data_IF_754038415278
#
_entry.id   IF_754038415278
#
_cell.length_a   1.000
_cell.length_b   1.000
_cell.length_c   1.000
_cell.angle_alpha   90.00
_cell.angle_beta   90.00
_cell.angle_gamma   90.00
#
_symmetry.space_group_name_H-M   'P 1'
#
loop_
_entity.id
_entity.type
_entity.pdbx_description
1 polymer ?
#
# COMPACT_ATOMS: atom_id res chain seq x y z
N UNK A 1 -30.90 -29.69 54.80
CA UNK A 1 -29.23 -29.20 54.20
C UNK A 1 -28.61 -28.20 53.58
N UNK A 2 -29.11 -26.86 54.15
CA UNK A 2 -28.41 -25.61 54.74
C UNK A 2 -26.91 -25.75 53.87
N UNK A 3 -26.60 -24.69 53.82
CA UNK A 3 -26.79 -23.38 53.73
C UNK A 3 -25.94 -22.64 53.02
N UNK A 4 -26.60 -20.66 52.65
CA UNK A 4 -26.08 -19.93 52.88
C UNK A 4 -25.35 -19.30 51.64
N UNK A 5 -25.62 -17.77 51.12
CA UNK A 5 -24.58 -17.10 50.50
C UNK A 5 -24.36 -15.85 51.63
N UNK A 6 -23.03 -15.21 51.40
CA UNK A 6 -22.96 -14.09 51.35
C UNK A 6 -21.91 -13.19 50.58
N UNK A 7 -22.36 -12.65 49.61
CA UNK A 7 -22.19 -10.76 49.96
C UNK A 7 -20.50 -10.37 50.25
N UNK A 8 -20.70 -9.19 49.41
CA UNK A 8 -19.70 -8.18 49.92
C UNK A 8 -17.86 -8.17 49.33
N UNK A 9 -17.89 -7.19 48.76
CA UNK A 9 -16.37 -6.60 48.50
C UNK A 9 -15.98 -5.72 47.48
N UNK A 10 -16.77 -4.53 47.53
CA UNK A 10 -16.44 -3.30 46.79
C UNK A 10 -15.22 -2.48 47.13
N UNK A 11 -14.10 -2.22 45.81
CA UNK A 11 -12.81 -1.21 46.17
C UNK A 11 -12.46 -1.37 45.10
N UNK A 12 -12.68 0.16 44.15
CA UNK A 12 -11.82 1.00 43.79
C UNK A 12 -11.00 1.48 44.71
N UNK A 13 -10.02 1.95 44.34
CA UNK A 13 -8.78 2.97 44.47
C UNK A 13 -8.57 3.72 43.11
N UNK A 14 -9.34 4.91 43.25
CA UNK A 14 -9.12 6.30 42.87
C UNK A 14 -7.61 6.73 43.35
N UNK A 15 -6.81 7.14 42.38
CA UNK A 15 -5.71 7.51 43.02
C UNK A 15 -5.17 8.66 41.61
N UNK A 16 -5.71 9.63 41.92
CA UNK A 16 -5.15 11.22 41.51
C UNK A 16 -4.33 11.36 42.12
N UNK A 17 -2.95 11.75 41.71
CA UNK A 17 -2.17 12.84 42.22
C UNK A 17 -0.78 12.88 41.22
N UNK A 18 -0.86 13.92 39.93
CA UNK A 18 -0.17 15.02 40.09
C UNK A 18 0.99 15.26 40.54
N UNK A 19 2.47 15.39 40.35
CA UNK A 19 3.14 16.35 40.11
C UNK A 19 3.84 16.14 38.99
N UNK A 20 4.81 16.94 38.16
CA UNK A 20 5.06 18.19 38.00
C UNK A 20 5.49 18.41 36.75
N UNK A 21 5.43 20.06 36.42
CA UNK A 21 6.05 20.72 35.71
C UNK A 21 7.48 20.44 34.84
N UNK A 22 7.64 21.00 33.61
CA UNK A 22 8.66 21.30 32.74
C UNK A 22 8.33 22.61 32.24
N UNK A 23 8.64 23.78 32.29
CA UNK A 23 8.51 24.70 31.78
C UNK A 23 10.06 24.45 30.66
N UNK A 24 9.66 25.09 29.37
CA UNK A 24 10.58 25.08 28.62
C UNK A 24 10.25 26.10 27.23
N UNK A 25 11.00 27.24 27.68
CA UNK A 25 10.73 28.47 26.77
C UNK A 25 10.99 28.70 25.08
N UNK A 26 10.24 29.28 24.91
CA UNK A 26 10.38 30.15 23.27
C UNK A 26 10.83 29.63 22.16
N UNK A 27 10.20 29.65 21.00
CA UNK A 27 10.84 30.18 19.73
C UNK A 27 9.62 30.99 18.60
N UNK A 28 10.07 31.76 18.22
CA UNK A 28 9.73 33.39 17.92
C UNK A 28 9.11 32.79 15.82
N UNK A 29 7.96 33.55 15.87
CA UNK A 29 7.10 33.75 14.47
C UNK A 29 8.14 34.04 13.62
N UNK A 30 8.34 33.78 12.64
CA UNK A 30 8.53 34.68 11.44
C UNK A 30 7.24 33.89 10.10
N UNK A 31 6.53 34.91 10.07
CA UNK A 31 6.26 35.18 8.31
C UNK A 31 6.94 35.54 7.69
N UNK A 32 7.26 34.68 6.58
CA UNK A 32 7.72 35.43 5.39
C UNK A 32 6.88 35.49 3.99
N UNK A 33 6.38 36.22 3.70
CA UNK A 33 5.64 36.10 2.84
C UNK A 33 6.77 36.78 1.63
N UNK A 34 6.46 35.67 0.42
CA UNK A 34 7.60 36.24 -0.60
C UNK A 34 6.69 36.09 -1.59
N UNK A 35 5.92 37.52 -2.01
CA UNK A 35 5.66 37.99 -3.19
C UNK A 35 6.64 38.37 -4.36
N UNK A 36 6.65 37.41 -4.91
CA UNK A 36 7.13 37.68 -6.42
C UNK A 36 6.78 37.70 -7.96
N UNK A 37 6.31 38.77 -8.52
CA UNK A 37 5.31 38.64 -9.72
C UNK A 37 6.10 39.42 -10.99
N UNK A 38 5.68 39.13 -12.09
CA UNK A 38 5.63 39.26 -13.65
C UNK A 38 6.65 38.20 -14.10
N UNK A 39 6.40 37.78 -14.99
CA UNK A 39 5.94 39.02 -16.39
C UNK A 39 5.50 37.48 -17.50
N UNK A 40 4.16 37.73 -17.86
CA UNK A 40 3.46 37.93 -19.18
C UNK A 40 3.74 37.28 -20.15
N UNK A 41 3.46 36.60 -20.82
CA UNK A 41 2.82 36.71 -22.40
C UNK A 41 1.29 36.17 -22.61
N UNK A 42 0.33 37.06 -23.34
CA UNK A 42 -0.70 36.88 -24.21
C UNK A 42 -0.59 36.54 -25.55
N UNK A 43 -1.10 35.28 -25.74
CA UNK A 43 -1.67 35.23 -27.72
C UNK A 43 -2.23 34.31 -27.97
N UNK A 44 -3.27 33.58 -28.48
CA UNK A 44 -3.89 34.19 -28.78
C UNK A 44 -4.76 32.71 -30.05
N UNK A 45 -5.97 32.56 -29.92
CA UNK A 45 -6.51 31.98 -30.40
C UNK A 45 -6.50 31.98 -31.71
N UNK A 46 -6.79 31.19 -32.72
CA UNK A 46 -7.63 31.01 -33.88
C UNK A 46 -7.46 29.69 -35.01
N UNK A 47 -8.65 29.07 -35.08
CA UNK A 47 -9.35 27.99 -36.23
C UNK A 47 -8.56 27.80 -37.45
N UNK A 48 -8.87 26.70 -38.10
CA UNK A 48 -8.94 26.44 -39.40
C UNK A 48 -7.94 25.91 -40.45
N UNK A 49 -7.83 25.53 -41.36
CA UNK A 49 -8.62 24.08 -41.87
C UNK A 49 -7.66 23.17 -42.91
N UNK A 50 -8.04 21.81 -42.87
CA UNK A 50 -7.82 20.88 -44.41
C UNK A 50 -6.85 20.96 -45.33
N UNK A 51 -6.27 19.83 -45.46
CA UNK A 51 -5.68 19.25 -47.21
C UNK A 51 -5.72 17.97 -47.11
N UNK A 52 -6.45 16.86 -47.92
CA UNK A 52 -5.91 15.99 -48.33
C UNK A 52 -5.17 15.76 -49.32
N UNK A 53 -3.86 14.66 -49.63
CA UNK A 53 -4.39 12.98 -49.90
C UNK A 53 -2.67 12.57 -50.16
N UNK A 54 -2.86 11.28 -51.23
CA UNK A 54 -2.13 10.15 -49.92
C UNK A 54 -0.77 9.69 -50.83
N UNK A 55 0.26 8.75 -49.94
CA UNK A 55 0.51 7.27 -50.26
C UNK A 55 2.28 7.36 -50.92
N UNK A 56 3.09 6.78 -51.32
CA UNK A 56 3.39 5.63 -50.42
C UNK A 56 5.20 5.08 -49.73
N UNK A 57 5.14 4.22 -48.91
CA UNK A 57 7.00 3.22 -49.04
C UNK A 57 8.02 4.00 -48.74
N UNK A 58 8.01 3.55 -47.27
CA UNK A 58 9.56 3.32 -47.10
C UNK A 58 10.08 2.04 -45.70
N UNK A 59 10.18 0.79 -46.04
CA UNK A 59 10.21 -0.60 -44.90
C UNK A 59 11.54 0.68 -43.93
N UNK A 60 10.63 0.63 -42.80
CA UNK A 60 11.48 0.73 -41.72
C UNK A 60 11.69 -0.89 -41.72
N UNK A 61 13.19 -1.63 -41.41
CA UNK A 61 13.79 -2.51 -40.57
C UNK A 61 13.52 -2.38 -39.52
N UNK A 62 13.13 -1.78 -38.31
CA UNK A 62 13.49 -1.99 -37.20
C UNK A 62 14.22 -2.80 -36.54
N UNK A 63 15.38 -3.33 -36.81
CA UNK A 63 16.12 -3.99 -35.90
C UNK A 63 15.86 -3.89 -34.66
N UNK A 64 14.65 -4.71 -34.14
CA UNK A 64 14.07 -5.14 -32.78
C UNK A 64 15.80 -5.68 -32.02
N UNK A 65 16.25 -4.70 -31.35
CA UNK A 65 16.87 -4.87 -30.38
C UNK A 65 15.95 -5.64 -28.74
N UNK A 66 16.12 -6.92 -29.15
CA UNK A 66 15.14 -7.54 -27.63
C UNK A 66 15.85 -7.19 -26.74
N UNK A 67 15.98 -5.92 -26.55
CA UNK A 67 16.22 -5.84 -24.47
C UNK A 67 14.63 -6.68 -24.03
N UNK A 68 14.83 -8.03 -23.35
CA UNK A 68 12.97 -8.54 -22.73
C UNK A 68 12.38 -7.47 -22.15
N UNK A 69 11.54 -6.92 -22.79
CA UNK A 69 10.53 -5.80 -21.90
C UNK A 69 9.89 -6.93 -21.08
N UNK A 70 10.91 -5.97 -19.48
CA UNK A 70 9.44 -6.56 -18.32
C UNK A 70 7.68 -6.89 -18.63
N UNK A 71 7.76 -7.82 -18.59
CA UNK A 71 6.11 -8.30 -18.91
C UNK A 71 4.94 -8.34 -17.97
N UNK A 72 4.52 -7.10 -18.09
CA UNK A 72 3.25 -6.73 -17.13
C UNK A 72 2.04 -7.09 -17.58
N UNK A 73 1.28 -7.57 -16.71
CA UNK A 73 0.01 -8.20 -16.93
C UNK A 73 -0.97 -7.50 -15.75
N UNK A 74 -2.24 -6.84 -16.06
CA UNK A 74 -3.05 -6.68 -14.76
C UNK A 74 -4.30 -6.97 -15.35
N UNK A 75 -4.88 -7.37 -13.94
CA UNK A 75 -6.54 -7.85 -14.19
C UNK A 75 -7.28 -7.10 -13.26
N UNK A 76 -8.73 -6.59 -13.37
CA UNK A 76 -9.74 -6.37 -11.85
C UNK A 76 -10.92 -7.02 -11.86
N UNK A 77 -11.13 -7.29 -11.16
CA UNK A 77 -11.85 -7.96 -10.57
C UNK A 77 -11.51 -9.32 -10.25
N UNK A 78 -10.32 -9.55 -10.58
CA UNK A 78 -10.24 -11.00 -10.82
C UNK A 78 -8.13 -10.98 -10.65
N UNK A 79 -7.65 -11.92 -10.43
CA UNK A 79 -6.36 -12.35 -9.84
C UNK A 79 -5.54 -12.92 -11.38
N UNK A 80 -4.50 -11.71 -12.18
CA UNK A 80 -3.69 -12.50 -13.03
C UNK A 80 -3.18 -13.60 -12.92
N UNK A 81 -2.84 -14.30 -14.30
CA UNK A 81 -2.59 -15.52 -14.30
C UNK A 81 -0.99 -15.37 -13.73
N UNK A 82 -0.50 -16.69 -12.78
CA UNK A 82 0.52 -16.38 -12.11
C UNK A 82 1.13 -15.85 -10.69
N UNK A 83 -0.23 -14.91 -10.63
CA UNK A 83 0.13 -14.43 -9.20
C UNK A 83 0.30 -15.27 -8.18
N UNK A 84 1.32 -14.65 -7.05
CA UNK A 84 2.41 -15.66 -6.40
C UNK A 84 1.52 -15.60 -5.04
N UNK A 85 0.30 -16.82 -5.00
CA UNK A 85 -0.73 -16.85 -3.91
C UNK A 85 -0.10 -17.62 -2.65
N UNK A 86 0.67 -18.46 -3.22
CA UNK A 86 1.62 -19.10 -1.75
C UNK A 86 2.18 -17.99 -1.19
N UNK A 87 2.80 -16.82 -1.70
CA UNK A 87 3.42 -15.96 -0.56
C UNK A 87 2.54 -14.89 -0.10
N UNK A 88 1.74 -14.80 -1.24
CA UNK A 88 0.59 -13.30 -0.82
C UNK A 88 -1.22 -14.16 -1.25
N UNK A 89 -1.33 -15.35 -0.13
CA UNK A 89 -2.91 -15.43 -0.14
C UNK A 89 -3.98 -14.29 -0.32
N UNK A 90 -4.85 -14.63 -0.91
CA UNK A 90 -6.01 -13.81 -0.43
C UNK A 90 -6.47 -14.14 1.05
N UNK A 91 -7.15 -13.40 1.88
CA UNK A 91 -7.73 -13.12 2.56
C UNK A 91 -9.10 -14.27 2.71
N UNK A 92 -9.62 -14.67 3.53
CA UNK A 92 -10.87 -15.26 3.25
C UNK A 92 -11.91 -14.48 3.24
N UNK A 93 -12.89 -14.82 2.22
CA UNK A 93 -14.12 -13.64 2.12
C UNK A 93 -13.41 -12.05 1.24
N UNK A 94 -12.47 -11.93 0.87
CA UNK A 94 -12.17 -10.81 0.54
C UNK A 94 -12.21 -11.01 -1.07
N UNK A 95 -12.50 -9.70 -1.75
CA UNK A 95 -13.22 -9.40 -3.35
C UNK A 95 -12.06 -9.26 -4.01
N UNK A 96 -11.40 -9.70 -4.81
CA UNK A 96 -10.35 -8.50 -5.93
C UNK A 96 -11.00 -7.53 -6.21
N UNK A 97 -9.93 -6.78 -6.43
CA UNK A 97 -10.47 -5.36 -6.98
C UNK A 97 -9.56 -4.94 -7.89
N UNK A 98 -8.53 -5.27 -8.16
CA UNK A 98 -6.94 -5.46 -9.11
C UNK A 98 -6.37 -6.13 -8.58
N UNK A 99 -5.46 -6.61 -9.46
CA UNK A 99 -3.70 -6.81 -9.42
C UNK A 99 -3.38 -7.09 -10.32
N UNK A 100 -2.17 -7.08 -10.34
CA UNK A 100 -1.06 -7.23 -11.19
C UNK A 100 0.02 -7.97 -11.12
N UNK A 101 0.71 -8.18 -12.05
CA UNK A 101 2.12 -8.92 -11.96
C UNK A 101 2.81 -8.23 -13.22
N UNK A 102 4.36 -8.21 -12.84
CA UNK A 102 5.13 -7.96 -13.61
C UNK A 102 6.70 -8.68 -13.21
N UNK A 103 6.99 -9.87 -14.70
CA UNK A 103 8.11 -10.35 -14.34
C UNK A 103 9.09 -9.63 -14.41
N UNK A 104 10.38 -9.72 -14.01
CA UNK A 104 11.51 -8.75 -13.82
C UNK A 104 12.40 -10.27 -13.50
N UNK A 105 13.95 -9.80 -13.63
CA UNK A 105 15.16 -9.76 -13.03
C UNK A 105 15.83 -8.75 -12.72
N UNK A 106 16.68 -8.84 -11.21
CA UNK A 106 16.45 -9.68 -10.92
C UNK A 106 15.42 -10.58 -9.53
N UNK A 107 14.19 -9.18 -9.83
CA UNK A 107 13.07 -9.41 -8.83
C UNK A 107 12.13 -9.52 -9.63
N UNK A 108 10.71 -9.68 -9.10
CA UNK A 108 9.49 -10.02 -9.77
C UNK A 108 8.43 -8.65 -9.39
N UNK A 109 7.64 -8.44 -9.58
CA UNK A 109 6.55 -7.24 -8.84
C UNK A 109 5.18 -7.84 -8.88
N UNK A 110 4.46 -7.97 -7.51
CA UNK A 110 3.07 -7.95 -7.44
C UNK A 110 2.22 -7.45 -6.33
N UNK A 111 0.93 -6.99 -6.96
CA UNK A 111 0.68 -6.00 -5.97
C UNK A 111 -1.07 -6.70 -6.22
N UNK A 112 -1.90 -6.12 -5.06
CA UNK A 112 -3.41 -6.65 -4.92
C UNK A 112 -3.65 -6.30 -4.35
N UNK A 113 -5.31 -5.43 -4.75
CA UNK A 113 -6.16 -4.84 -3.72
C UNK A 113 -7.27 -5.58 -3.82
N UNK A 114 -7.61 -5.35 -2.40
CA UNK A 114 -8.86 -6.37 -2.26
C UNK A 114 -9.53 -5.64 -1.66
N UNK A 115 -11.10 -6.10 -0.82
CA UNK A 115 -12.04 -5.39 -0.09
C UNK A 115 -12.52 -6.53 0.21
N UNK A 116 -12.48 -6.49 1.86
CA UNK A 116 -13.08 -7.46 2.79
C UNK A 116 -13.88 -6.69 4.22
N UNK A 117 -14.90 -7.46 4.26
CA UNK A 117 -15.57 -6.93 5.65
C UNK A 117 -15.13 -7.56 6.75
N UNK A 118 -14.13 -6.54 7.45
CA UNK A 118 -13.68 -6.92 8.57
C UNK A 118 -13.13 -5.62 9.43
N UNK A 119 -12.19 -5.44 10.49
CA UNK A 119 -11.94 -4.41 10.82
C UNK A 119 -10.40 -4.18 10.07
N UNK A 120 -9.65 -3.32 10.10
CA UNK A 120 -8.06 -2.82 9.19
C UNK A 120 -7.14 -3.94 10.27
N UNK A 121 -7.72 -3.55 11.34
CA UNK A 121 -6.71 -4.20 12.61
C UNK A 121 -6.12 -5.80 12.17
N UNK A 122 -7.75 -6.45 11.76
CA UNK A 122 -7.56 -8.15 11.97
C UNK A 122 -6.91 -8.12 10.64
N UNK A 123 -7.27 -7.18 9.36
CA UNK A 123 -6.80 -7.63 8.14
C UNK A 123 -5.06 -7.67 8.25
N UNK A 124 -4.47 -6.74 8.99
CA UNK A 124 -3.22 -6.29 9.36
C UNK A 124 -2.59 -7.46 10.53
N UNK A 125 -3.44 -8.18 11.35
CA UNK A 125 -2.84 -8.82 12.16
C UNK A 125 -2.62 -10.35 11.32
N UNK A 126 -3.95 -10.55 10.24
CA UNK A 126 -4.03 -11.48 9.56
C UNK A 126 -2.51 -12.17 8.92
N UNK A 127 -2.77 -10.60 7.84
CA UNK A 127 -1.24 -10.83 6.69
C UNK A 127 -0.01 -10.84 7.61
N UNK A 128 0.00 -9.70 8.95
CA UNK A 128 1.34 -10.04 10.02
C UNK A 128 1.82 -11.54 10.22
N UNK A 129 0.66 -12.40 10.65
CA UNK A 129 0.70 -14.13 10.64
C UNK A 129 1.38 -14.43 9.41
N UNK A 130 0.48 -14.29 8.32
CA UNK A 130 0.86 -14.87 6.78
C UNK A 130 2.55 -15.26 6.94
N UNK A 131 2.94 -13.79 6.57
CA UNK A 131 4.20 -13.43 6.25
C UNK A 131 5.11 -13.60 7.48
N UNK A 132 4.96 -13.50 8.57
CA UNK A 132 6.14 -14.07 9.47
C UNK A 132 6.07 -15.41 9.66
N UNK A 133 5.18 -15.95 9.11
CA UNK A 133 5.14 -17.99 9.24
C UNK A 133 5.65 -18.39 8.00
N UNK A 134 5.73 -17.26 6.61
CA UNK A 134 6.86 -17.50 5.92
C UNK A 134 8.62 -17.30 6.31
N UNK A 135 8.47 -16.99 6.81
CA UNK A 135 10.10 -16.42 7.67
C UNK A 135 10.34 -14.98 7.26
N UNK A 136 9.09 -14.12 7.00
CA UNK A 136 9.94 -12.92 6.79
C UNK A 136 9.68 -12.08 8.06
N UNK A 137 10.48 -10.48 8.00
CA UNK A 137 10.46 -9.65 9.25
C UNK A 137 9.76 -8.56 9.55
N UNK A 138 8.94 -8.43 9.87
CA UNK A 138 8.03 -7.13 10.16
C UNK A 138 9.14 -6.06 10.49
N UNK A 139 9.12 -5.10 9.64
CA UNK A 139 9.86 -3.65 10.27
C UNK A 139 9.20 -2.92 10.76
N UNK A 140 10.11 -2.06 11.60
CA UNK A 140 9.55 -0.87 12.38
C UNK A 140 8.18 -0.10 12.10
N UNK A 141 7.23 0.62 12.86
CA UNK A 141 6.13 1.01 12.03
C UNK A 141 4.87 0.28 11.72
N UNK A 142 4.01 0.81 12.35
CA UNK A 142 2.71 0.41 11.58
C UNK A 142 1.10 1.39 11.14
N UNK A 143 2.21 2.53 10.64
CA UNK A 143 1.23 3.31 9.32
C UNK A 143 2.06 4.64 9.42
N UNK A 144 1.65 4.89 8.33
CA UNK A 144 2.21 6.22 7.50
C UNK A 144 1.24 7.28 7.18
N UNK A 145 1.07 8.40 7.51
CA UNK A 145 0.32 9.53 8.07
C UNK A 145 -1.76 8.93 8.40
N UNK A 146 -1.78 8.02 9.49
CA UNK A 146 -2.45 7.91 10.02
C UNK A 146 -3.25 6.28 9.38
N UNK A 147 -2.54 6.27 8.12
CA UNK A 147 -3.24 4.89 7.38
C UNK A 147 -2.09 3.37 8.05
N UNK A 148 -3.06 2.31 8.50
CA UNK A 148 -2.35 1.27 8.62
C UNK A 148 -1.29 0.69 7.80
N UNK A 149 0.01 0.53 7.69
CA UNK A 149 0.81 0.19 6.75
C UNK A 149 2.17 -0.44 7.66
N UNK A 150 2.07 -1.58 7.26
CA UNK A 150 3.09 -2.96 7.52
C UNK A 150 4.18 -3.06 6.41
N UNK A 151 5.19 -2.97 6.71
CA UNK A 151 6.81 -3.77 5.70
C UNK A 151 6.96 -4.73 6.37
N UNK A 152 7.17 -6.15 5.41
CA UNK A 152 7.83 -6.99 5.72
C UNK A 152 9.34 -7.48 4.68
N UNK A 153 10.30 -7.76 5.74
CA UNK A 153 11.61 -8.29 4.64
C UNK A 153 11.85 -9.62 5.13
N UNK A 154 12.69 -10.76 3.63
CA UNK A 154 13.54 -11.32 3.95
C UNK A 154 14.54 -11.67 2.82
N UNK A 155 14.91 -12.04 2.91
CA UNK A 155 16.03 -13.06 1.73
C UNK A 155 16.85 -11.66 1.45
N UNK A 156 17.82 -11.28 3.32
CA UNK A 156 18.47 -10.14 3.09
C UNK A 156 17.99 -8.60 2.70
N UNK A 157 16.54 -8.75 2.39
CA UNK A 157 15.70 -7.35 1.82
C UNK A 157 15.60 -7.50 0.66
N UNK A 158 16.18 -8.77 -0.48
CA UNK A 158 15.62 -8.58 -1.68
C UNK A 158 14.22 -9.24 -1.76
N UNK A 159 13.42 -9.52 -0.60
CA UNK A 159 11.71 -9.58 -0.87
C UNK A 159 11.52 -8.83 -0.06
N UNK A 160 10.33 -8.27 -0.26
CA UNK A 160 9.64 -7.37 0.44
C UNK A 160 8.22 -7.10 0.17
N UNK A 161 7.64 -7.08 1.36
CA UNK A 161 6.00 -7.16 1.31
C UNK A 161 5.47 -6.18 2.12
N UNK A 162 4.47 -5.28 1.54
CA UNK A 162 3.86 -4.09 1.68
C UNK A 162 2.37 -4.36 2.20
N UNK A 163 1.66 -4.20 3.55
CA UNK A 163 0.53 -4.29 3.69
C UNK A 163 -0.12 -2.88 4.16
N UNK A 164 -0.72 -2.06 3.21
CA UNK A 164 -1.94 -1.14 3.78
C UNK A 164 -3.12 -1.40 3.50
N UNK A 165 -3.56 -0.64 4.62
CA UNK A 165 -5.36 -0.44 5.10
C UNK A 165 -5.87 0.27 4.96
N UNK A 166 -6.96 0.81 4.27
CA UNK A 166 -7.97 2.15 4.42
C UNK A 166 -9.58 1.13 4.69
N UNK A 167 -9.69 1.64 5.97
CA UNK A 167 -11.55 1.27 6.58
C UNK A 167 -12.27 2.59 5.57
N UNK A 168 -13.34 1.65 5.16
CA UNK A 168 -14.46 2.55 5.15
C UNK A 168 -16.36 1.75 5.34
N UNK A 169 -16.56 2.53 6.80
CA UNK A 169 -17.65 1.95 7.62
C UNK A 169 -16.93 0.29 7.89
N UNK A 170 -17.85 -0.85 7.84
CA UNK A 170 -17.45 -1.42 7.87
C UNK A 170 -15.94 -3.05 7.13
N UNK A 171 -16.08 -2.35 5.84
CA UNK A 171 -15.24 -2.45 4.68
C UNK A 171 -14.07 -2.14 5.30
N UNK A 172 -13.03 -2.71 4.72
CA UNK A 172 -11.65 -2.42 4.51
C UNK A 172 -11.15 -3.05 3.77
N UNK A 173 -10.29 -2.19 3.22
CA UNK A 173 -10.05 -1.96 1.60
C UNK A 173 -8.41 -2.49 1.92
N UNK A 174 -7.90 -3.20 1.10
CA UNK A 174 -6.07 -3.39 1.51
C UNK A 174 -5.46 -3.87 0.35
N UNK A 175 -4.09 -3.18 0.35
CA UNK A 175 -3.63 -3.46 -0.61
C UNK A 175 -2.83 -4.30 -0.35
N UNK A 176 -1.51 -5.72 -0.78
CA UNK A 176 -0.79 -5.86 -0.83
C UNK A 176 0.09 -5.49 -1.90
N UNK A 177 1.35 -5.18 -1.91
CA UNK A 177 2.42 -5.01 -2.97
C UNK A 177 3.66 -5.80 -2.35
N UNK A 178 4.17 -6.48 -3.27
CA UNK A 178 5.43 -7.67 -3.21
C UNK A 178 6.34 -7.33 -4.11
N UNK A 179 7.71 -7.20 -4.18
CA UNK A 179 9.21 -7.03 -4.74
C UNK A 179 9.60 -8.60 -4.09
N UNK A 180 9.70 -9.72 -4.98
CA UNK A 180 10.01 -10.87 -4.72
C UNK A 180 10.99 -11.54 -6.04
N UNK A 181 11.55 -12.44 -5.06
CA UNK A 181 12.20 -13.16 -6.18
C UNK A 181 11.97 -13.79 -7.10
N UNK A 182 12.07 -14.41 -8.37
CA UNK A 182 11.55 -15.27 -9.32
C UNK A 182 11.09 -16.94 -8.43
N UNK A 183 12.45 -16.88 -7.56
CA UNK A 183 11.70 -18.75 -7.05
C UNK A 183 10.61 -18.50 -6.12
N UNK A 184 10.49 -17.24 -6.16
CA UNK A 184 8.98 -17.16 -5.05
C UNK A 184 7.70 -17.43 -5.94
N UNK A 185 7.69 -17.52 -6.75
CA UNK A 185 6.41 -17.13 -8.12
C UNK A 185 6.26 -19.38 -8.35
N UNK A 186 5.99 -19.64 -7.09
CA UNK A 186 6.18 -20.91 -7.24
C UNK A 186 4.68 -21.29 -6.92
#
# INVERSE_FOLDING_TARGET
>A
MTLVSPLTGRTLPLMRRRLAVAMATAAVIFLTACSGASTGDSSATSSATVATTPSPTASATADAVSTAAASAETAVKELVAGFPTTVMPLMKGAQIQASSLQHGQPVSLASLTATVTAPSADVVSNYTKVFTDQGFKAQPGDSVDGVPLKTFVRAEGQEIVTVSVVQTGATATFTLGATLLPASFK
#
